data_IF_786910561615
#
_entry.id   IF_786910561615
#
_cell.length_a   1.000
_cell.length_b   1.000
_cell.length_c   1.000
_cell.angle_alpha   90.00
_cell.angle_beta   90.00
_cell.angle_gamma   90.00
#
_symmetry.space_group_name_H-M   'P 1'
#
loop_
_entity.id
_entity.type
_entity.pdbx_description
1 polymer ?
#
# COMPACT_ATOMS: atom_id res chain seq x y z
N UNK A 1 -7.51 9.30 -3.75
CA UNK A 1 -6.18 9.15 -2.64
C UNK A 1 -5.12 10.06 -2.71
N UNK A 2 -4.39 9.41 -4.06
CA UNK A 2 -2.97 10.38 -3.58
C UNK A 2 -2.96 11.99 -3.26
N UNK A 3 -4.26 12.36 -4.05
CA UNK A 3 -4.54 13.90 -3.67
C UNK A 3 -4.73 14.22 -1.95
N UNK A 4 -5.95 13.67 -1.74
CA UNK A 4 -6.03 13.31 -0.21
C UNK A 4 -5.07 12.99 1.02
N UNK A 5 -3.83 12.36 0.36
CA UNK A 5 -2.50 11.82 1.16
C UNK A 5 -1.68 13.04 0.92
N UNK A 6 -1.50 13.68 -0.37
CA UNK A 6 -0.66 14.68 -0.22
C UNK A 6 -1.25 15.74 0.41
N UNK A 7 -2.28 16.08 0.22
CA UNK A 7 -3.99 17.43 1.37
C UNK A 7 -3.22 16.91 2.73
N UNK A 8 -3.18 16.10 2.92
CA UNK A 8 -3.35 15.86 4.51
C UNK A 8 -1.44 16.05 5.18
N UNK A 9 -0.75 15.82 4.04
CA UNK A 9 0.65 15.66 4.16
C UNK A 9 1.33 17.23 4.77
N UNK A 10 0.85 17.81 3.29
CA UNK A 10 0.90 19.20 2.91
C UNK A 10 0.68 20.26 3.91
N UNK A 11 -0.80 19.80 4.23
CA UNK A 11 -1.79 20.84 5.24
C UNK A 11 -0.81 20.86 6.31
N UNK A 12 -0.24 19.43 7.29
CA UNK A 12 -0.50 19.28 8.64
C UNK A 12 1.26 19.33 9.35
N UNK A 13 1.99 19.48 7.95
CA UNK A 13 3.26 19.87 7.98
C UNK A 13 4.12 20.67 7.26
N UNK A 14 4.88 21.76 7.90
CA UNK A 14 5.85 22.32 7.46
C UNK A 14 6.76 21.43 7.33
N UNK A 15 7.68 21.56 6.39
CA UNK A 15 8.98 21.19 6.04
C UNK A 15 10.44 21.90 5.93
N UNK A 16 10.85 22.16 6.68
CA UNK A 16 11.88 22.92 6.92
C UNK A 16 13.68 22.19 5.87
N UNK A 17 13.26 21.03 5.33
CA UNK A 17 13.72 20.20 4.85
C UNK A 17 13.40 19.20 3.69
N UNK A 18 14.22 18.91 2.51
CA UNK A 18 13.68 17.92 1.65
C UNK A 18 13.65 16.34 2.23
N UNK A 19 14.02 15.90 3.38
CA UNK A 19 14.04 14.39 3.61
C UNK A 19 12.98 14.44 4.79
N UNK A 20 12.43 15.19 5.08
CA UNK A 20 11.57 15.15 5.91
C UNK A 20 10.01 14.70 5.68
N UNK A 21 9.49 14.87 4.67
CA UNK A 21 8.54 14.18 3.99
C UNK A 21 8.61 12.65 3.66
N UNK A 22 9.69 12.07 4.09
CA UNK A 22 9.93 10.48 3.49
C UNK A 22 9.21 9.98 4.96
N UNK A 23 9.58 10.26 5.92
CA UNK A 23 9.45 9.85 6.91
C UNK A 23 8.23 9.56 7.71
N UNK A 24 6.73 10.56 7.68
CA UNK A 24 5.21 10.84 7.30
C UNK A 24 5.08 10.57 6.63
N UNK A 25 5.22 9.90 5.55
CA UNK A 25 5.23 9.57 4.60
C UNK A 25 4.93 8.22 4.48
N UNK A 26 5.80 7.63 5.05
CA UNK A 26 6.08 5.74 5.81
C UNK A 26 4.80 6.10 7.44
N UNK A 27 4.60 6.76 7.93
CA UNK A 27 3.54 6.51 8.72
C UNK A 27 2.18 6.77 8.40
N UNK A 28 1.82 7.87 7.69
CA UNK A 28 0.94 7.68 7.16
C UNK A 28 0.40 6.88 5.75
N UNK A 29 1.19 6.13 5.50
CA UNK A 29 1.12 5.28 4.74
C UNK A 29 0.78 3.92 5.61
N UNK A 30 0.99 3.85 6.89
CA UNK A 30 0.98 2.61 7.72
C UNK A 30 -0.18 2.99 7.99
N UNK A 31 -0.63 4.56 8.42
CA UNK A 31 -1.90 4.16 9.11
C UNK A 31 -3.23 3.91 8.04
N UNK A 32 -2.69 4.53 7.22
CA UNK A 32 -4.13 4.28 6.05
C UNK A 32 -4.43 2.71 6.06
N UNK A 33 -2.86 1.68 5.53
CA UNK A 33 -3.08 0.54 5.09
C UNK A 33 -3.43 -0.13 6.38
N UNK A 34 -2.77 0.14 7.29
CA UNK A 34 -3.17 -0.65 8.53
C UNK A 34 -4.27 -0.22 9.79
N UNK A 35 -4.99 1.10 9.54
CA UNK A 35 -5.54 1.77 10.15
C UNK A 35 -7.16 0.65 10.40
N UNK A 36 -7.74 0.82 11.42
CA UNK A 36 -9.49 0.71 11.83
C UNK A 36 -9.95 0.51 10.28
N UNK A 37 -10.74 -1.21 10.65
CA UNK A 37 -11.38 -2.08 9.65
C UNK A 37 -12.35 -0.62 8.81
N UNK A 38 -12.14 -0.33 7.45
CA UNK A 38 -13.26 0.26 7.55
C UNK A 38 -14.68 -0.40 6.66
N UNK A 39 -15.73 0.07 7.24
CA UNK A 39 -16.98 -0.06 6.92
C UNK A 39 -17.16 0.07 5.57
N UNK A 40 -17.17 0.67 4.62
CA UNK A 40 -16.92 0.72 3.23
C UNK A 40 -16.50 -0.68 2.30
N UNK A 41 -15.50 -0.95 3.07
CA UNK A 41 -14.85 -2.76 2.59
C UNK A 41 -15.14 -3.49 3.55
N UNK A 42 -16.54 -3.71 3.69
CA UNK A 42 -16.93 -4.88 4.23
C UNK A 42 -16.26 -5.16 5.53
N UNK A 43 -15.68 -4.08 6.76
CA UNK A 43 -14.77 -4.28 7.79
C UNK A 43 -13.43 -4.97 6.98
N UNK A 44 -13.03 -4.76 6.09
CA UNK A 44 -11.39 -4.77 5.70
C UNK A 44 -10.54 -3.59 6.41
N UNK A 45 -8.90 -3.93 6.16
CA UNK A 45 -8.13 -2.61 6.07
C UNK A 45 -8.29 -2.76 4.67
N UNK A 46 -7.32 -1.12 4.42
CA UNK A 46 -7.13 -1.37 2.67
C UNK A 46 -5.92 -2.11 2.03
N UNK A 47 -5.11 -3.17 2.72
CA UNK A 47 -4.24 -3.56 2.74
C UNK A 47 -4.89 -5.08 2.49
N UNK A 48 -5.75 -5.84 3.10
CA UNK A 48 -6.66 -7.14 3.54
C UNK A 48 -7.73 -6.72 2.18
N UNK A 49 -8.14 -5.48 2.15
CA UNK A 49 -9.07 -5.92 0.65
C UNK A 49 -8.16 -5.55 -0.55
N UNK A 50 -7.37 -5.02 -0.66
CA UNK A 50 -5.88 -5.66 -2.27
C UNK A 50 -5.41 -6.25 -2.00
N UNK A 51 -5.23 -7.52 -0.89
CA UNK A 51 -4.84 -8.65 -1.07
C UNK A 51 -5.20 -9.69 -1.33
N UNK A 52 -6.85 -9.73 -0.91
CA UNK A 52 -7.89 -10.24 -1.27
C UNK A 52 -8.03 -9.97 -3.27
N UNK A 53 -8.03 -9.19 -3.23
CA UNK A 53 -8.13 -8.95 -4.82
C UNK A 53 -7.42 -9.32 -5.57
N UNK A 54 -5.88 -9.39 -4.78
CA UNK A 54 -4.78 -9.64 -5.70
C UNK A 54 -4.81 -11.65 -5.82
N UNK A 55 -5.18 -11.63 -5.33
CA UNK A 55 -5.39 -13.47 -5.05
C UNK A 55 -6.77 -13.87 -5.95
N UNK A 56 -7.70 -12.77 -6.04
CA UNK A 56 -9.11 -13.41 -6.39
C UNK A 56 -8.88 -13.23 -8.13
N UNK A 57 -8.62 -11.82 -8.32
CA UNK A 57 -8.49 -11.17 -9.82
C UNK A 57 -6.99 -10.34 -10.09
N UNK A 58 -5.91 -11.83 -10.49
CA UNK A 58 -5.03 -10.89 -10.87
C UNK A 58 -4.36 -10.28 -11.73
N UNK A 59 -4.84 -10.58 -12.64
CA UNK A 59 -5.17 -9.64 -14.23
C UNK A 59 -5.45 -8.36 -14.37
N UNK A 60 -6.12 -8.10 -12.91
CA UNK A 60 -6.48 -6.66 -12.83
C UNK A 60 -5.28 -5.55 -12.27
N UNK A 61 -4.31 -6.11 -11.97
CA UNK A 61 -3.09 -5.79 -11.26
C UNK A 61 -1.70 -5.93 -12.56
N UNK A 62 -1.47 -4.06 -13.31
CA UNK A 62 -0.60 -4.38 -13.65
C UNK A 62 0.99 -4.63 -13.14
N UNK A 63 1.20 -6.02 -13.04
CA UNK A 63 2.73 -6.80 -12.54
C UNK A 63 3.08 -5.92 -13.17
N UNK A 64 4.08 -5.17 -13.26
CA UNK A 64 5.34 -4.20 -13.72
C UNK A 64 6.29 -4.52 -12.32
N UNK A 65 6.28 -5.53 -11.66
CA UNK A 65 7.36 -5.82 -10.50
C UNK A 65 8.93 -5.86 -10.82
N UNK A 66 8.70 -5.47 -11.91
CA UNK A 66 10.40 -5.38 -12.52
C UNK A 66 11.09 -4.82 -11.47
N UNK A 67 10.88 -3.79 -10.79
CA UNK A 67 11.94 -2.92 -10.40
C UNK A 67 11.54 -3.03 -8.86
N UNK A 68 10.65 -4.22 -8.10
CA UNK A 68 10.86 -4.39 -6.77
C UNK A 68 10.92 -5.78 -6.79
N UNK A 69 10.96 -6.61 -7.56
CA UNK A 69 11.23 -7.85 -7.00
C UNK A 69 12.83 -8.32 -7.66
N UNK A 70 13.80 -8.04 -7.00
CA UNK A 70 14.96 -8.22 -7.25
C UNK A 70 15.10 -9.38 -6.86
N UNK A 71 15.14 -10.63 -8.15
CA UNK A 71 15.65 -11.92 -8.05
C UNK A 71 16.02 -13.02 -7.00
N UNK A 72 14.49 -13.78 -6.69
CA UNK A 72 14.76 -14.61 -5.47
C UNK A 72 13.61 -15.39 -5.27
N UNK A 73 12.64 -14.76 -5.17
CA UNK A 73 11.31 -15.27 -4.28
C UNK A 73 10.38 -16.16 -5.21
N UNK A 74 10.46 -16.39 -6.77
CA UNK A 74 9.71 -17.35 -7.66
C UNK A 74 9.09 -18.44 -7.32
N UNK A 75 10.08 -18.98 -6.16
CA UNK A 75 10.01 -20.71 -6.05
C UNK A 75 9.20 -21.25 -5.06
N UNK A 76 8.25 -20.19 -4.23
CA UNK A 76 7.90 -21.09 -2.22
C UNK A 76 6.34 -21.06 -2.84
N UNK A 77 5.72 -20.28 -3.87
CA UNK A 77 4.09 -20.04 -3.59
C UNK A 77 3.61 -20.87 -4.27
N UNK A 78 3.79 -22.10 -5.19
CA UNK A 78 2.83 -23.06 -5.95
C UNK A 78 2.25 -24.12 -5.00
N UNK A 79 1.66 -24.20 -4.42
CA UNK A 79 1.01 -25.03 -3.72
C UNK A 79 0.82 -26.02 -4.78
N UNK A 80 0.71 -26.81 -5.12
CA UNK A 80 -0.06 -28.10 -5.81
C UNK A 80 -1.17 -29.05 -4.82
N UNK A 81 -2.11 -29.01 -5.57
CA UNK A 81 -3.40 -29.90 -4.91
C UNK A 81 -3.39 -30.85 -3.45
#
# INVERSE_FOLDING_TARGET
MNRTIKEATVKRFHYDTHEQPGTHLADLMAAYNFAPRLKTLSGLTPYEYIAKIWTSEPDRFIVDLIHQAGTGYLAAARCPT
#
